data_IF_367666205549
#
_entry.id   IF_367666205549
#
_cell.length_a   1.000
_cell.length_b   1.000
_cell.length_c   1.000
_cell.angle_alpha   90.00
_cell.angle_beta   90.00
_cell.angle_gamma   90.00
#
_symmetry.space_group_name_H-M   'P 1'
#
loop_
_entity.id
_entity.type
_entity.pdbx_description
1 polymer ?
#
# COMPACT_ATOMS: atom_id res chain seq x y z
N UNK A 1 34.58 -5.77 0.50
CA UNK A 1 33.60 -5.12 -0.68
C UNK A 1 34.27 -5.99 -1.64
N UNK A 2 33.09 -6.53 -2.54
CA UNK A 2 33.47 -6.93 -3.81
C UNK A 2 33.49 -5.46 -5.07
N UNK A 3 34.12 -5.41 -6.18
CA UNK A 3 33.77 -4.50 -6.68
C UNK A 3 33.04 -3.73 -7.49
N UNK A 4 31.60 -4.57 -7.30
CA UNK A 4 30.63 -4.56 -7.77
C UNK A 4 30.61 -3.60 -6.53
N UNK A 5 30.10 -3.50 -5.21
CA UNK A 5 29.83 -2.36 -4.06
C UNK A 5 30.50 -1.30 -3.98
N UNK A 6 31.74 -1.60 -4.53
CA UNK A 6 32.80 -0.32 -5.06
C UNK A 6 31.78 0.71 -6.03
N UNK A 7 31.74 0.16 -6.97
CA UNK A 7 30.69 0.87 -7.97
C UNK A 7 29.26 1.02 -7.88
N UNK A 8 28.99 0.87 -6.85
CA UNK A 8 27.58 0.87 -6.20
C UNK A 8 27.32 2.03 -5.71
N UNK A 9 28.50 2.27 -4.62
CA UNK A 9 28.88 2.99 -3.63
C UNK A 9 29.79 4.59 -4.81
N UNK A 10 29.44 4.41 -5.73
CA UNK A 10 30.42 5.88 -6.00
C UNK A 10 29.16 6.82 -5.96
N UNK A 11 30.22 8.25 -5.50
CA UNK A 11 29.52 9.32 -5.54
C UNK A 11 29.50 10.46 -6.62
N UNK A 12 28.30 10.78 -7.41
CA UNK A 12 27.63 11.19 -8.11
C UNK A 12 28.07 12.78 -7.89
N UNK A 13 28.69 13.20 -9.12
CA UNK A 13 28.69 14.91 -8.78
C UNK A 13 27.75 15.31 -8.95
N UNK A 14 27.24 16.61 -8.12
CA UNK A 14 26.19 17.64 -7.96
C UNK A 14 25.61 18.00 -9.20
N UNK A 15 25.72 17.64 -10.13
CA UNK A 15 25.44 18.02 -11.64
C UNK A 15 24.31 17.04 -11.94
N UNK A 16 24.23 16.10 -11.68
CA UNK A 16 23.18 14.31 -12.12
C UNK A 16 22.76 14.02 -11.24
N UNK A 17 21.18 14.08 -11.31
CA UNK A 17 20.82 12.60 -10.78
C UNK A 17 20.36 11.89 -11.22
N UNK A 18 19.79 10.64 -10.78
CA UNK A 18 19.24 10.05 -11.25
C UNK A 18 17.99 9.33 -11.29
N UNK A 19 16.84 9.45 -11.69
CA UNK A 19 15.42 9.38 -11.41
C UNK A 19 14.95 8.27 -11.85
N UNK A 20 14.29 7.46 -10.79
CA UNK A 20 13.45 5.80 -10.82
C UNK A 20 12.37 6.28 -11.27
N UNK A 21 11.46 6.56 -12.38
CA UNK A 21 9.90 6.52 -12.45
C UNK A 21 9.30 5.23 -12.37
N UNK A 22 8.64 5.08 -11.29
CA UNK A 22 7.83 4.06 -11.03
C UNK A 22 6.08 4.18 -11.38
N UNK A 23 5.85 2.91 -12.03
CA UNK A 23 4.59 3.00 -12.81
C UNK A 23 3.94 1.57 -12.32
N UNK A 24 2.30 1.62 -11.97
CA UNK A 24 1.51 0.48 -11.81
C UNK A 24 1.43 -0.52 -13.35
N UNK A 25 1.99 -1.71 -13.77
CA UNK A 25 1.39 -2.25 -14.50
C UNK A 25 0.34 -2.92 -15.31
N UNK A 26 0.24 -3.24 -15.86
CA UNK A 26 -1.32 -3.92 -16.45
C UNK A 26 -1.86 -4.77 -15.58
N UNK A 27 -1.22 -5.95 -14.69
CA UNK A 27 -2.23 -6.60 -13.72
C UNK A 27 -2.99 -5.52 -12.81
N UNK A 28 -2.31 -4.50 -12.45
CA UNK A 28 -3.02 -3.32 -11.63
C UNK A 28 -1.92 -3.69 -9.97
N UNK A 29 -1.56 -4.50 -10.24
CA UNK A 29 -0.62 -4.81 -9.08
C UNK A 29 1.09 -4.91 -8.67
N UNK A 30 1.10 -5.09 -10.42
CA UNK A 30 2.66 -5.49 -10.42
C UNK A 30 3.50 -4.06 -10.46
N UNK A 31 4.23 -3.71 -9.88
CA UNK A 31 4.92 -2.34 -10.29
C UNK A 31 6.31 -2.62 -11.18
N UNK A 32 6.47 -1.84 -12.11
CA UNK A 32 7.59 -1.48 -12.91
C UNK A 32 8.14 -0.29 -12.82
N UNK A 33 9.94 -0.09 -13.07
CA UNK A 33 10.24 1.19 -13.18
C UNK A 33 11.25 1.17 -14.71
N UNK A 34 11.59 2.35 -14.70
CA UNK A 34 12.98 2.71 -15.29
C UNK A 34 13.56 3.86 -14.55
N UNK A 35 14.85 3.89 -15.13
CA UNK A 35 15.92 5.24 -14.65
C UNK A 35 16.70 6.01 -15.88
N UNK A 36 16.18 7.46 -15.12
CA UNK A 36 16.92 8.04 -16.45
C UNK A 36 17.83 9.62 -16.05
N UNK A 37 19.13 9.99 -16.47
CA UNK A 37 19.78 10.81 -15.63
C UNK A 37 18.71 12.58 -15.83
N UNK A 38 18.92 13.23 -14.91
CA UNK A 38 18.40 14.56 -15.12
C UNK A 38 19.56 15.49 -14.60
N UNK A 39 19.37 16.55 -14.93
CA UNK A 39 20.27 18.26 -14.18
C UNK A 39 19.33 17.49 -12.71
N UNK A 40 20.11 18.13 -11.66
CA UNK A 40 19.39 17.81 -10.04
C UNK A 40 20.30 18.88 -9.41
N UNK A 41 20.32 19.32 -8.13
CA UNK A 41 18.83 18.40 -7.15
C UNK A 41 17.29 18.43 -8.12
N UNK A 42 16.14 17.86 -7.78
CA UNK A 42 14.87 18.30 -8.08
C UNK A 42 14.34 18.04 -6.99
N UNK A 43 13.06 18.79 -6.33
CA UNK A 43 12.84 18.57 -5.37
C UNK A 43 10.82 18.72 -5.46
N UNK A 44 10.66 19.42 -6.89
CA UNK A 44 9.16 19.45 -7.08
C UNK A 44 8.72 18.41 -8.47
N UNK A 45 7.69 17.69 -7.92
CA UNK A 45 7.68 16.84 -9.27
C UNK A 45 7.61 17.75 -10.67
N UNK A 46 6.54 18.59 -10.51
CA UNK A 46 6.25 19.78 -11.37
C UNK A 46 7.76 20.22 -12.28
N UNK A 47 8.63 20.20 -12.12
CA UNK A 47 10.50 20.05 -12.67
C UNK A 47 10.89 19.20 -12.87
N UNK A 48 9.70 17.76 -12.84
CA UNK A 48 10.28 16.15 -13.73
C UNK A 48 9.67 16.20 -15.34
N UNK A 49 10.62 15.92 -16.50
CA UNK A 49 9.81 15.49 -17.80
C UNK A 49 8.85 14.39 -17.96
N UNK A 50 7.97 14.80 -18.80
CA UNK A 50 6.82 13.54 -18.96
C UNK A 50 7.74 12.66 -19.55
N UNK A 51 7.70 11.37 -19.32
CA UNK A 51 7.95 10.25 -19.79
C UNK A 51 7.43 9.24 -21.01
N UNK A 52 7.61 7.77 -21.62
CA UNK A 52 7.02 6.85 -22.03
C UNK A 52 7.63 5.71 -21.64
N UNK A 53 6.99 4.77 -21.85
CA UNK A 53 7.29 3.34 -22.24
C UNK A 53 6.59 2.43 -23.28
N UNK A 54 6.73 1.40 -23.49
CA UNK A 54 6.07 0.37 -24.12
C UNK A 54 4.85 -0.01 -23.54
N UNK A 55 3.86 0.15 -23.66
CA UNK A 55 2.74 -0.62 -23.36
C UNK A 55 2.20 -1.66 -23.81
N UNK A 56 2.27 -2.05 -24.72
CA UNK A 56 2.35 -3.29 -25.12
C UNK A 56 3.12 -4.45 -24.81
N UNK A 57 4.37 -4.42 -23.91
CA UNK A 57 5.09 -5.28 -22.91
C UNK A 57 5.07 -5.47 -21.57
N UNK A 58 3.43 -4.71 -21.27
CA UNK A 58 3.35 -4.42 -19.98
C UNK A 58 1.52 -4.59 -19.79
N UNK A 59 1.30 -5.09 -20.88
CA UNK A 59 -0.45 -4.90 -20.73
C UNK A 59 -1.28 -3.83 -20.82
N UNK A 60 -0.61 -2.56 -21.25
CA UNK A 60 -1.28 -1.74 -21.04
C UNK A 60 -1.52 -0.59 -22.05
N UNK A 61 -1.50 -1.62 -23.42
CA UNK A 61 -1.70 -0.78 -25.08
C UNK A 61 -1.22 -1.85 -26.02
N UNK A 62 -1.74 -1.52 -27.08
CA UNK A 62 -1.67 -2.88 -28.18
C UNK A 62 -0.03 -2.06 -29.27
N UNK A 63 0.11 -3.71 -29.75
CA UNK A 63 1.71 -3.05 -30.47
C UNK A 63 1.43 -2.19 -31.58
N UNK A 64 0.15 -1.91 -32.39
CA UNK A 64 -0.19 -0.94 -33.04
C UNK A 64 0.21 0.63 -32.83
N UNK A 65 -0.09 1.17 -31.63
CA UNK A 65 0.16 2.16 -30.98
C UNK A 65 0.30 2.04 -29.18
N UNK A 66 1.45 1.78 -29.02
CA UNK A 66 2.05 1.31 -27.82
C UNK A 66 2.62 2.54 -27.15
N UNK A 67 2.35 3.47 -27.28
CA UNK A 67 2.95 4.87 -26.73
C UNK A 67 2.01 4.89 -25.61
N UNK A 68 2.60 4.77 -24.15
CA UNK A 68 2.28 4.98 -23.10
C UNK A 68 3.31 6.47 -22.33
N UNK A 69 2.41 7.20 -21.78
CA UNK A 69 3.05 8.36 -21.08
C UNK A 69 2.96 8.84 -19.84
N UNK A 70 4.21 8.77 -18.69
CA UNK A 70 4.20 8.89 -17.69
C UNK A 70 4.20 10.22 -16.90
N UNK A 71 3.16 10.50 -15.94
CA UNK A 71 3.32 11.69 -15.59
C UNK A 71 4.02 11.69 -14.24
N UNK A 72 5.35 12.40 -13.79
CA UNK A 72 5.54 12.77 -12.50
C UNK A 72 4.80 13.01 -11.63
N UNK A 73 4.37 12.33 -10.50
CA UNK A 73 3.58 12.90 -9.13
C UNK A 73 4.14 13.04 -8.23
N UNK A 74 4.75 12.28 -7.80
CA UNK A 74 5.05 12.36 -6.17
C UNK A 74 6.89 11.95 -6.22
N UNK A 75 7.60 12.83 -5.84
CA UNK A 75 8.93 12.44 -5.19
C UNK A 75 9.47 11.23 -3.51
N UNK A 76 10.41 10.63 -4.16
CA UNK A 76 10.65 10.40 -2.65
C UNK A 76 12.36 10.04 -2.73
N UNK A 77 13.16 10.29 -1.75
CA UNK A 77 14.54 10.06 -1.52
C UNK A 77 14.78 8.69 -2.14
N UNK A 78 15.90 8.29 -2.93
CA UNK A 78 16.12 6.94 -3.63
C UNK A 78 17.39 6.39 -2.53
N UNK A 79 16.44 5.35 -1.17
CA UNK A 79 17.47 5.03 -0.15
C UNK A 79 18.61 3.38 -1.16
N UNK A 80 18.71 3.20 -2.24
CA UNK A 80 19.25 2.56 -3.24
C UNK A 80 20.34 3.42 -3.74
N UNK A 81 20.19 4.36 -4.20
CA UNK A 81 21.31 5.77 -4.79
C UNK A 81 21.75 6.21 -3.95
N UNK A 82 20.81 6.77 -2.92
CA UNK A 82 21.33 7.62 -1.71
C UNK A 82 21.12 9.22 -2.37
N UNK A 83 22.57 10.03 -1.68
CA UNK A 83 22.59 11.24 -2.43
C UNK A 83 21.09 12.37 -3.06
N UNK A 84 21.09 12.92 -4.50
CA UNK A 84 20.10 13.56 -4.33
C UNK A 84 19.26 12.38 -5.62
N UNK A 85 19.44 11.52 -5.34
CA UNK A 85 18.89 10.58 -6.59
C UNK A 85 17.42 10.42 -5.73
N UNK A 86 16.50 10.31 -7.01
CA UNK A 86 15.05 10.30 -6.42
C UNK A 86 14.62 8.99 -7.05
N UNK A 87 13.38 8.43 -6.24
CA UNK A 87 12.20 7.76 -6.75
C UNK A 87 11.16 8.58 -7.06
N UNK A 88 10.34 8.38 -8.08
CA UNK A 88 9.24 9.36 -8.65
C UNK A 88 8.10 8.19 -9.24
N UNK A 89 7.07 8.40 -8.56
CA UNK A 89 5.53 7.34 -8.80
C UNK A 89 5.29 8.29 -9.62
N UNK A 90 4.49 7.61 -10.72
CA UNK A 90 4.13 8.27 -12.09
C UNK A 90 2.74 7.25 -12.48
N UNK A 91 2.53 8.46 -12.84
CA UNK A 91 0.61 7.84 -13.23
C UNK A 91 0.75 7.68 -14.94
N UNK A 92 0.23 6.77 -15.72
CA UNK A 92 -0.10 6.67 -17.07
C UNK A 92 -1.53 7.60 -17.70
N UNK A 93 -1.16 7.44 -18.88
CA UNK A 93 -1.55 8.07 -19.87
C UNK A 93 -1.51 8.00 -21.08
N UNK A 94 -2.61 8.11 -22.21
CA UNK A 94 -2.26 8.03 -23.13
C UNK A 94 -1.87 9.12 -24.02
N UNK A 95 -1.01 9.11 -25.30
CA UNK A 95 -0.16 10.25 -25.92
C UNK A 95 -1.58 11.23 -26.19
N UNK A 96 -2.72 11.27 -25.82
CA UNK A 96 -3.57 12.51 -25.77
C UNK A 96 -4.08 13.05 -24.89
N UNK A 97 -3.52 11.99 -23.96
CA UNK A 97 -3.82 12.83 -22.56
C UNK A 97 -4.68 12.75 -21.82
N UNK A 98 -5.40 11.30 -22.05
CA UNK A 98 -6.20 10.53 -21.23
C UNK A 98 -5.82 9.19 -20.44
N UNK A 99 -6.54 9.55 -19.16
CA UNK A 99 -5.65 7.99 -18.30
C UNK A 99 -5.95 6.72 -19.00
N UNK A 100 -4.87 5.92 -19.22
CA UNK A 100 -5.39 4.93 -19.20
C UNK A 100 -6.41 3.66 -18.24
N UNK A 101 -6.77 2.67 -18.64
CA UNK A 101 -7.79 1.84 -17.59
C UNK A 101 -6.97 1.45 -16.35
N UNK A 102 -6.09 1.51 -15.84
CA UNK A 102 -5.31 1.30 -15.59
C UNK A 102 -4.44 2.24 -14.38
N UNK A 103 -5.13 3.55 -15.06
CA UNK A 103 -4.75 4.42 -13.85
C UNK A 103 -5.59 4.88 -12.73
N UNK A 104 -5.80 4.12 -12.04
CA UNK A 104 -6.13 4.15 -10.38
C UNK A 104 -6.09 5.99 -10.17
N UNK A 105 -5.04 6.26 -10.07
CA UNK A 105 -4.62 7.37 -9.48
C UNK A 105 -5.55 9.19 -10.18
N UNK A 106 -5.61 9.01 -11.39
CA UNK A 106 -6.28 9.92 -11.69
C UNK A 106 -7.54 10.37 -11.33
N UNK A 107 -8.66 9.36 -11.21
CA UNK A 107 -9.77 8.95 -10.69
C UNK A 107 -9.73 9.39 -9.26
N UNK A 108 -8.96 8.72 -8.39
CA UNK A 108 -8.46 9.39 -7.18
C UNK A 108 -7.96 10.80 -6.95
N UNK A 109 -7.50 11.21 -7.71
CA UNK A 109 -7.06 13.01 -7.67
C UNK A 109 -8.46 13.54 -7.69
N UNK A 110 -9.66 13.16 -8.54
CA UNK A 110 -10.46 14.01 -8.47
C UNK A 110 -11.62 14.20 -7.37
N UNK A 111 -11.30 12.97 -6.84
CA UNK A 111 -12.48 12.43 -5.50
C UNK A 111 -11.40 13.31 -4.37
N UNK A 112 -10.26 13.52 -3.89
CA UNK A 112 -9.52 14.25 -3.18
C UNK A 112 -9.53 15.49 -3.93
N UNK A 113 -9.41 16.16 -5.06
CA UNK A 113 -9.66 17.67 -5.65
C UNK A 113 -11.10 18.45 -5.13
N UNK A 114 -12.28 17.62 -4.55
CA UNK A 114 -13.72 18.02 -4.56
C UNK A 114 -13.05 19.19 -3.08
N UNK A 115 -13.91 20.06 -3.09
CA UNK A 115 -14.09 21.02 -1.53
C UNK A 115 -14.42 20.45 -0.61
N UNK A 116 -15.29 19.95 -0.06
CA UNK A 116 -15.89 19.30 0.61
C UNK A 116 -15.21 18.10 1.17
N UNK A 117 -14.06 17.20 0.49
CA UNK A 117 -13.03 15.69 0.58
C UNK A 117 -12.07 17.07 1.19
N UNK A 118 -11.15 17.94 0.62
CA UNK A 118 -10.27 19.19 0.57
C UNK A 118 -10.39 19.80 1.77
N UNK A 119 -11.14 20.11 2.51
CA UNK A 119 -11.85 20.75 4.02
C UNK A 119 -11.94 19.76 5.27
N UNK A 120 -12.21 18.55 4.52
CA UNK A 120 -12.20 17.11 5.38
C UNK A 120 -11.03 16.89 5.70
N UNK A 121 -9.83 17.21 5.26
CA UNK A 121 -8.28 16.94 5.30
C UNK A 121 -8.58 15.41 5.89
N UNK A 122 -8.71 14.39 5.17
CA UNK A 122 -8.87 13.25 5.13
C UNK A 122 -7.36 12.71 5.71
N UNK A 123 -7.72 11.81 7.00
CA UNK A 123 -6.09 10.91 7.28
C UNK A 123 -6.27 9.17 7.18
N UNK A 124 -5.10 8.77 6.79
CA UNK A 124 -5.50 7.14 6.66
C UNK A 124 -3.77 6.70 7.25
N UNK A 125 -4.30 6.08 8.21
CA UNK A 125 -3.04 5.14 8.36
C UNK A 125 -3.64 3.28 7.79
N UNK A 126 -2.67 3.43 6.68
CA UNK A 126 -2.46 2.15 5.99
C UNK A 126 -1.64 1.21 6.93
N UNK A 127 -1.97 -0.35 7.00
CA UNK A 127 -1.57 -1.66 7.76
C UNK A 127 -1.50 -2.73 6.53
N UNK A 128 -0.01 -2.18 5.77
CA UNK A 128 0.12 -2.88 5.09
C UNK A 128 0.63 -5.03 5.33
N UNK A 129 -0.17 -5.87 5.23
CA UNK A 129 0.04 -7.16 5.63
C UNK A 129 0.96 -7.75 4.53
N UNK A 130 1.92 -8.55 4.86
CA UNK A 130 2.66 -9.08 3.16
C UNK A 130 3.19 -10.36 3.54
N UNK A 131 3.57 -11.73 2.85
CA UNK A 131 4.31 -12.63 3.08
C UNK A 131 5.37 -12.92 2.31
N UNK A 132 6.53 -13.38 2.95
CA UNK A 132 7.90 -13.57 2.31
C UNK A 132 8.45 -14.77 1.92
N UNK A 133 8.42 -15.25 0.57
CA UNK A 133 8.33 -16.66 0.15
C UNK A 133 9.47 -17.06 -0.42
N UNK A 134 9.90 -18.21 -0.12
CA UNK A 134 11.02 -18.52 -0.34
C UNK A 134 11.12 -18.73 -2.20
N UNK A 135 12.12 -17.99 -2.98
CA UNK A 135 11.95 -17.74 -4.96
C UNK A 135 11.53 -18.95 -5.17
N UNK A 136 12.42 -20.04 -5.28
CA UNK A 136 12.63 -21.52 -6.00
C UNK A 136 11.09 -22.06 -5.85
N UNK A 137 10.52 -22.20 -4.40
CA UNK A 137 9.58 -22.92 -4.35
C UNK A 137 8.34 -22.24 -3.90
N UNK A 138 8.28 -20.79 -3.98
CA UNK A 138 7.33 -19.75 -3.60
C UNK A 138 6.43 -20.08 -2.31
N UNK A 139 6.78 -20.68 -1.29
CA UNK A 139 6.65 -20.83 -0.08
C UNK A 139 6.95 -20.92 1.01
N UNK A 140 6.22 -20.23 1.84
CA UNK A 140 6.61 -19.37 3.19
C UNK A 140 7.81 -19.24 3.72
N UNK A 141 8.95 -18.35 4.20
CA UNK A 141 10.33 -18.47 4.54
C UNK A 141 10.03 -18.73 5.64
N UNK A 142 11.06 -19.57 5.87
CA UNK A 142 10.94 -19.93 7.30
C UNK A 142 10.25 -21.85 7.47
N UNK A 143 9.27 -21.58 6.21
CA UNK A 143 8.63 -22.91 6.57
C UNK A 143 9.23 -24.45 5.96
N UNK A 144 8.81 -25.43 6.13
CA UNK A 144 9.33 -26.47 6.03
C UNK A 144 8.71 -26.67 4.68
N UNK A 145 9.87 -27.15 3.73
CA UNK A 145 9.23 -27.27 1.98
C UNK A 145 8.65 -27.87 1.88
N UNK A 146 7.33 -27.73 1.32
CA UNK A 146 6.19 -28.81 0.79
C UNK A 146 5.76 -29.36 2.32
N UNK A 147 5.81 -28.52 3.46
CA UNK A 147 5.61 -29.11 5.08
C UNK A 147 4.74 -27.48 5.25
N UNK A 148 4.35 -27.75 6.60
CA UNK A 148 3.32 -26.87 7.43
C UNK A 148 4.43 -26.40 9.15
N UNK A 149 4.53 -25.48 9.25
CA UNK A 149 5.31 -25.30 10.85
C UNK A 149 4.09 -25.55 11.81
N UNK A 150 4.46 -25.54 13.01
CA UNK A 150 3.55 -26.04 14.28
C UNK A 150 2.38 -24.63 13.80
N UNK A 151 1.01 -25.13 14.59
CA UNK A 151 0.25 -24.20 14.68
C UNK A 151 0.33 -22.48 14.84
N UNK A 152 -0.58 -21.88 14.46
CA UNK A 152 -0.43 -20.70 15.05
C UNK A 152 -0.67 -20.12 16.66
N UNK A 153 -0.17 -19.34 16.92
CA UNK A 153 -0.11 -18.86 18.27
C UNK A 153 1.32 -17.88 18.93
N UNK A 154 2.57 -18.79 18.30
CA UNK A 154 3.79 -18.09 18.88
C UNK A 154 4.52 -17.07 18.11
N UNK A 155 4.30 -16.95 16.93
CA UNK A 155 4.56 -16.12 15.71
C UNK A 155 4.10 -14.57 15.44
N UNK A 156 3.14 -14.75 16.44
CA UNK A 156 2.76 -13.09 16.40
C UNK A 156 3.63 -12.22 17.08
N UNK A 157 4.18 -11.05 16.69
CA UNK A 157 5.51 -10.45 17.51
C UNK A 157 6.56 -11.14 18.26
N UNK A 158 6.51 -12.38 17.23
CA UNK A 158 7.43 -13.67 18.22
C UNK A 158 8.75 -12.89 17.93
N UNK A 159 9.45 -13.69 19.03
CA UNK A 159 11.20 -13.37 18.95
C UNK A 159 11.73 -14.60 19.25
N UNK A 160 13.05 -15.06 17.82
CA UNK A 160 13.40 -16.02 17.87
C UNK A 160 14.02 -16.67 16.90
N UNK A 161 14.51 -17.45 16.68
CA UNK A 161 14.85 -18.38 14.88
C UNK A 161 14.14 -19.00 14.94
N UNK A 162 13.21 -19.78 15.95
CA UNK A 162 12.12 -20.64 15.92
C UNK A 162 10.84 -19.46 15.48
N UNK A 163 10.86 -18.55 15.79
CA UNK A 163 9.43 -17.89 15.32
C UNK A 163 9.49 -16.79 14.68
N UNK A 164 10.11 -15.92 13.90
CA UNK A 164 10.27 -15.08 13.42
C UNK A 164 11.54 -15.22 12.14
N UNK A 165 11.26 -15.45 10.70
CA UNK A 165 11.90 -15.33 9.48
C UNK A 165 12.29 -13.87 9.18
N UNK A 166 13.06 -13.47 8.20
CA UNK A 166 12.99 -11.91 7.36
C UNK A 166 13.21 -10.84 8.37
N UNK A 167 13.45 -10.85 9.33
CA UNK A 167 13.42 -9.41 10.20
C UNK A 167 14.43 -8.47 9.45
N UNK A 168 15.15 -9.40 8.98
CA UNK A 168 16.60 -8.16 7.88
C UNK A 168 15.67 -7.64 7.11
N UNK A 169 15.07 -8.33 6.40
CA UNK A 169 14.52 -7.52 5.13
C UNK A 169 13.14 -6.72 5.71
N UNK A 170 12.77 -6.84 6.78
CA UNK A 170 11.92 -5.83 7.19
C UNK A 170 12.44 -4.78 8.38
N UNK A 171 13.82 -4.64 8.54
CA UNK A 171 14.33 -3.85 9.55
C UNK A 171 14.70 -3.13 8.64
N UNK A 172 15.84 -3.49 7.33
CA UNK A 172 16.17 -2.60 6.06
C UNK A 172 15.05 -1.78 5.31
N UNK A 173 13.51 -2.27 4.88
CA UNK A 173 12.58 -1.73 4.55
C UNK A 173 12.28 -0.48 5.62
N UNK A 174 12.33 -0.54 6.60
CA UNK A 174 11.50 0.31 7.85
C UNK A 174 12.17 1.48 7.56
N UNK A 175 14.06 1.34 7.67
CA UNK A 175 15.10 2.10 7.56
C UNK A 175 14.97 2.97 6.07
N UNK A 176 14.69 2.35 5.01
CA UNK A 176 14.91 2.02 3.65
C UNK A 176 13.45 3.94 3.44
N UNK A 177 12.48 2.93 4.04
CA UNK A 177 11.16 4.20 4.00
C UNK A 177 11.25 5.41 4.90
N UNK A 178 11.99 5.42 5.71
CA UNK A 178 12.02 6.38 6.92
C UNK A 178 13.38 7.64 5.80
N UNK A 179 13.98 7.00 5.45
CA UNK A 179 15.06 7.37 4.94
C UNK A 179 14.33 8.24 3.57
N UNK A 180 13.62 7.51 2.36
CA UNK A 180 13.00 8.26 1.79
C UNK A 180 11.87 9.03 1.64
N UNK A 181 11.62 9.40 3.26
CA UNK A 181 10.40 10.42 3.92
C UNK A 181 9.12 10.12 3.59
N UNK A 182 8.77 8.24 3.36
CA UNK A 182 7.93 7.65 3.71
C UNK A 182 6.95 7.74 4.90
N UNK A 183 5.88 8.22 5.46
CA UNK A 183 5.29 8.42 7.17
C UNK A 183 5.20 6.81 7.70
N UNK A 184 6.20 6.42 7.33
CA UNK A 184 5.82 4.66 8.23
C UNK A 184 6.59 4.94 9.37
N UNK A 185 5.80 4.22 10.04
CA UNK A 185 4.93 4.83 11.80
C UNK A 185 5.01 3.03 12.58
N UNK A 186 5.51 1.98 11.84
CA UNK A 186 5.87 1.13 12.56
C UNK A 186 5.71 0.02 11.45
N UNK A 187 6.14 -1.44 12.75
CA UNK A 187 6.47 -2.72 11.37
C UNK A 187 5.67 -3.85 12.97
N UNK A 188 5.67 -5.17 13.02
CA UNK A 188 4.99 -6.10 13.18
C UNK A 188 5.56 -7.66 12.73
N UNK A 189 5.55 -8.91 13.09
CA UNK A 189 5.17 -9.84 13.00
C UNK A 189 3.63 -10.47 12.68
N UNK A 190 3.35 -11.13 11.64
CA UNK A 190 1.88 -11.90 12.30
C UNK A 190 2.02 -12.82 12.40
N UNK A 191 0.45 -13.41 12.65
CA UNK A 191 0.23 -14.22 13.05
C UNK A 191 0.57 -15.66 12.29
N UNK A 192 0.94 -15.60 11.27
CA UNK A 192 1.06 -16.55 10.15
C UNK A 192 3.16 -16.72 9.85
N UNK A 193 3.70 -17.50 10.22
CA UNK A 193 4.88 -17.61 10.35
C UNK A 193 5.64 -16.98 8.56
N UNK A 194 6.38 -16.61 8.58
CA UNK A 194 6.70 -15.60 7.50
C UNK A 194 6.04 -14.11 6.99
N UNK A 195 4.52 -14.15 7.86
CA UNK A 195 4.51 -12.97 7.47
C UNK A 195 4.44 -11.50 8.35
N UNK A 196 4.20 -10.58 7.94
CA UNK A 196 4.57 -8.92 8.20
C UNK A 196 3.88 -8.09 8.01
N UNK A 197 3.83 -7.00 9.00
CA UNK A 197 2.93 -5.85 8.93
C UNK A 197 3.81 -4.51 8.51
N UNK A 198 3.84 -3.73 7.76
CA UNK A 198 4.04 -2.16 7.83
C UNK A 198 2.80 -1.52 8.13
N UNK A 199 3.10 -0.22 8.72
CA UNK A 199 2.23 0.87 8.80
C UNK A 199 2.55 2.37 8.12
N UNK A 200 1.91 2.48 7.56
CA UNK A 200 1.82 3.79 6.81
C UNK A 200 0.82 5.20 7.11
N UNK A 201 1.23 5.92 7.73
CA UNK A 201 0.16 6.74 8.10
C UNK A 201 0.60 7.45 9.49
N UNK A 202 0.01 8.45 10.08
CA UNK A 202 -1.24 9.68 9.25
C UNK A 202 -0.61 10.15 8.35
N UNK A 203 -1.52 10.27 6.97
CA UNK A 203 -1.09 10.81 6.27
C UNK A 203 -2.17 11.15 5.59
N UNK A 204 -1.91 12.77 4.42
CA UNK A 204 -3.54 13.50 4.19
C UNK A 204 -3.72 12.70 2.96
N UNK A 205 -4.75 12.64 2.83
CA UNK A 205 -5.51 12.40 1.34
C UNK A 205 -4.42 11.68 0.11
N UNK A 206 -4.78 11.71 -1.01
CA UNK A 206 -3.82 10.67 -2.13
C UNK A 206 -2.48 10.66 -1.55
N UNK A 207 -1.89 11.56 -0.95
CA UNK A 207 -0.35 11.25 0.01
C UNK A 207 -0.17 9.59 0.43
N UNK A 208 -1.48 9.45 1.08
CA UNK A 208 -1.38 8.46 1.70
C UNK A 208 -1.06 6.69 1.04
N UNK A 209 -2.02 6.99 -0.39
CA UNK A 209 -1.59 5.95 -1.68
C UNK A 209 -0.36 5.86 -2.19
N UNK A 210 0.08 7.26 -2.35
CA UNK A 210 1.77 7.45 -3.26
C UNK A 210 2.62 6.69 -2.78
N UNK A 211 2.71 7.01 -1.03
CA UNK A 211 3.55 6.81 0.33
C UNK A 211 3.46 5.18 0.01
N UNK A 212 2.39 4.16 0.17
CA UNK A 212 1.75 3.31 0.23
C UNK A 212 2.80 2.51 -0.80
N UNK A 213 2.49 3.16 -2.01
CA UNK A 213 2.64 2.34 -4.10
C UNK A 213 5.03 2.18 -3.22
N UNK A 214 5.02 3.64 -2.66
CA UNK A 214 6.75 4.06 -2.77
C UNK A 214 7.16 2.73 -1.77
N UNK A 215 6.09 2.48 -0.82
CA UNK A 215 6.79 1.75 0.29
C UNK A 215 6.82 -0.02 -0.11
N UNK A 216 5.57 -0.15 -1.10
CA UNK A 216 5.47 -1.73 -1.99
C UNK A 216 6.81 -1.62 -2.54
N UNK A 217 7.40 -0.45 -3.60
CA UNK A 217 8.26 -0.39 -4.64
C UNK A 217 9.75 -0.79 -3.44
N UNK A 218 9.51 -0.20 -2.43
CA UNK A 218 11.22 -0.26 -1.79
C UNK A 218 11.04 -1.56 -1.26
N UNK A 219 9.64 -2.38 -1.18
CA UNK A 219 10.10 -3.50 -0.08
C UNK A 219 9.99 -4.73 -1.80
N UNK A 220 10.35 -4.48 -2.72
CA UNK A 220 10.13 -5.76 -4.15
C UNK A 220 11.68 -5.08 -4.32
N UNK A 221 11.75 -4.38 -4.37
CA UNK A 221 13.67 -3.61 -4.59
C UNK A 221 14.17 -4.41 -3.01
N UNK A 222 14.34 -4.81 -2.05
CA UNK A 222 14.76 -5.31 -1.01
C UNK A 222 14.96 -6.77 -1.21
N UNK A 223 13.61 -7.00 -1.73
CA UNK A 223 13.29 -8.77 -1.58
C UNK A 223 13.92 -8.95 -2.65
N UNK A 224 14.17 -7.91 -3.94
CA UNK A 224 15.21 -8.65 -5.06
C UNK A 224 16.19 -8.60 -4.46
N UNK A 225 17.00 -7.98 -3.90
CA UNK A 225 18.06 -7.85 -3.78
C UNK A 225 18.48 -9.03 -2.40
N UNK A 226 17.53 -9.50 -1.86
CA UNK A 226 17.43 -10.50 -0.77
C UNK A 226 17.19 -11.94 -1.40
N UNK A 227 16.84 -12.17 -2.84
CA UNK A 227 16.54 -13.19 -3.25
C UNK A 227 15.24 -13.67 -2.67
N UNK A 228 14.19 -12.98 -1.88
CA UNK A 228 13.05 -13.60 -1.44
C UNK A 228 12.31 -13.26 -2.81
N UNK A 229 10.89 -13.37 -2.75
CA UNK A 229 9.49 -13.33 -3.32
C UNK A 229 8.58 -12.46 -1.98
N UNK A 230 7.94 -11.66 -2.72
CA UNK A 230 7.42 -10.49 -2.10
C UNK A 230 5.80 -11.17 -2.28
N UNK A 231 5.08 -11.73 -1.68
CA UNK A 231 3.41 -11.87 -2.09
C UNK A 231 2.66 -10.57 -1.38
N UNK A 232 2.08 -10.39 -2.02
CA UNK A 232 0.36 -9.39 -1.49
C UNK A 232 -0.73 -10.25 -1.83
N UNK A 233 -0.67 -11.83 -1.65
CA UNK A 233 -1.92 -12.71 -2.18
C UNK A 233 -2.80 -12.33 -0.71
N UNK A 234 -4.03 -12.03 -0.90
CA UNK A 234 -4.84 -11.81 0.58
C UNK A 234 -5.43 -13.37 1.68
N UNK A 235 -5.10 -14.80 0.73
CA UNK A 235 -4.78 -15.70 1.31
C UNK A 235 -3.42 -16.70 0.62
N UNK A 236 -2.21 -16.40 1.00
CA UNK A 236 -1.27 -17.32 0.57
C UNK A 236 -1.00 -18.48 0.37
N UNK A 237 -1.75 -19.18 1.53
CA UNK A 237 -1.73 -20.86 1.57
C UNK A 237 -3.20 -20.83 2.48
N UNK A 238 -3.53 -21.88 1.91
CA UNK A 238 -4.72 -22.41 1.94
C UNK A 238 -5.33 -23.44 3.19
N UNK A 239 -6.59 -23.41 3.91
CA UNK A 239 -6.30 -24.01 4.50
C UNK A 239 -6.47 -23.20 6.16
N UNK A 240 -6.76 -23.60 7.20
CA UNK A 240 -6.33 -22.97 8.76
C UNK A 240 -5.38 -22.13 9.34
N UNK A 241 -4.48 -21.52 8.01
CA UNK A 241 -3.64 -20.21 8.03
C UNK A 241 -4.22 -18.78 8.08
N UNK A 242 -3.74 -17.73 8.41
CA UNK A 242 -3.86 -16.23 8.89
C UNK A 242 -4.11 -15.51 7.12
N UNK A 243 -4.70 -15.15 6.43
CA UNK A 243 -4.91 -14.18 5.26
C UNK A 243 -4.07 -13.01 5.21
N UNK A 244 -3.90 -12.26 4.76
CA UNK A 244 -3.17 -11.13 4.39
C UNK A 244 -3.92 -9.95 4.16
N UNK A 245 -3.89 -8.91 4.72
CA UNK A 245 -4.87 -7.41 4.56
C UNK A 245 -4.02 -6.42 4.07
N UNK A 246 -4.84 -4.92 4.20
CA UNK A 246 -4.48 -3.63 4.44
C UNK A 246 -5.35 -2.65 4.53
N UNK A 247 -5.63 -3.16 6.08
CA UNK A 247 -6.51 -2.28 7.18
C UNK A 247 -6.13 -1.15 6.89
N UNK A 248 -7.30 0.06 6.63
CA UNK A 248 -6.95 1.32 6.34
C UNK A 248 -7.97 2.25 7.28
N UNK A 249 -7.24 2.58 8.28
CA UNK A 249 -7.70 3.51 9.31
C UNK A 249 -7.81 4.55 8.75
N UNK A 250 -9.20 5.35 8.92
CA UNK A 250 -9.68 6.80 8.31
C UNK A 250 -10.11 7.61 9.41
N UNK A 251 -9.97 9.01 9.25
CA UNK A 251 -10.69 10.17 9.55
C UNK A 251 -10.39 11.34 9.16
N UNK A 252 -11.38 12.27 9.32
CA UNK A 252 -11.97 13.53 8.74
C UNK A 252 -11.51 14.36 10.18
N UNK A 253 -11.25 16.17 9.73
CA UNK A 253 -11.39 16.91 9.99
C UNK A 253 -12.50 16.96 11.52
N UNK A 254 -14.00 16.44 10.85
CA UNK A 254 -15.14 16.59 11.68
C UNK A 254 -14.86 15.24 12.88
N UNK A 255 -14.55 14.23 12.21
CA UNK A 255 -14.35 13.12 13.09
C UNK A 255 -13.53 13.47 14.38
N UNK A 256 -12.32 14.30 13.85
CA UNK A 256 -11.45 14.27 15.25
C UNK A 256 -12.06 15.88 16.03
N UNK A 257 -12.90 16.39 15.41
CA UNK A 257 -13.12 17.45 16.65
C UNK A 257 -14.72 17.17 17.55
N UNK A 258 -14.68 17.48 18.39
CA UNK A 258 -15.62 17.29 19.77
C UNK A 258 -16.73 17.20 18.79
N UNK A 259 -17.51 15.85 19.18
CA UNK A 259 -18.69 15.28 18.67
C UNK A 259 -18.77 13.83 17.52
N UNK A 260 -17.30 14.02 17.31
CA UNK A 260 -16.51 13.29 15.69
C UNK A 260 -17.01 11.76 15.87
N UNK A 261 -17.59 11.62 17.01
CA UNK A 261 -17.88 9.81 17.11
C UNK A 261 -19.34 9.77 16.66
N UNK A 262 -20.13 10.77 16.52
CA UNK A 262 -21.60 10.59 15.63
C UNK A 262 -21.01 10.88 14.58
N UNK A 263 -20.22 11.97 13.65
CA UNK A 263 -19.73 11.84 12.75
C UNK A 263 -19.61 10.07 11.96
N UNK A 264 -18.50 9.73 12.74
CA UNK A 264 -18.09 8.43 12.62
C UNK A 264 -18.88 7.64 12.42
N UNK A 265 -20.24 7.32 13.18
CA UNK A 265 -21.42 6.03 13.19
C UNK A 265 -22.27 6.31 11.88
N UNK A 266 -22.59 7.55 11.39
CA UNK A 266 -22.98 7.95 10.62
C UNK A 266 -22.30 7.70 8.98
N UNK A 267 -20.92 8.05 9.48
CA UNK A 267 -19.71 7.74 7.85
C UNK A 267 -20.04 5.71 7.88
N UNK A 268 -19.99 5.22 9.00
CA UNK A 268 -20.26 3.85 9.26
C UNK A 268 -21.18 3.18 8.29
N UNK A 269 -22.70 4.31 9.24
CA UNK A 269 -23.39 3.33 8.47
C UNK A 269 -23.92 3.97 6.63
N UNK A 270 -23.27 4.80 6.25
CA UNK A 270 -22.97 5.15 4.82
C UNK A 270 -22.06 3.85 4.23
N UNK A 271 -21.16 3.76 4.70
CA UNK A 271 -20.42 2.13 4.15
C UNK A 271 -21.24 0.91 3.79
N UNK A 272 -21.96 0.89 4.92
CA UNK A 272 -22.92 -0.42 5.50
C UNK A 272 -23.82 -0.12 4.09
N UNK A 273 -24.51 0.91 3.60
CA UNK A 273 -25.22 0.95 2.58
C UNK A 273 -24.25 0.63 1.58
N UNK A 274 -23.15 0.83 1.23
CA UNK A 274 -22.49 0.38 -0.12
C UNK A 274 -21.76 -0.29 0.03
N UNK A 275 -21.70 -1.16 0.93
CA UNK A 275 -20.75 -2.58 1.20
C UNK A 275 -20.35 -3.43 -0.39
N UNK A 276 -21.25 -3.46 -0.64
CA UNK A 276 -21.13 -4.38 -1.92
C UNK A 276 -20.45 -3.43 -2.90
N UNK A 277 -20.07 -2.21 -2.97
CA UNK A 277 -19.60 -1.41 -3.62
C UNK A 277 -17.78 -1.34 -3.71
N UNK A 278 -17.98 -1.45 -1.94
CA UNK A 278 -16.84 -1.40 -1.33
C UNK A 278 -16.01 -2.57 -1.35
N UNK A 279 -16.49 -3.79 -1.19
CA UNK A 279 -16.12 -5.25 -1.50
C UNK A 279 -15.40 -5.30 -2.85
N UNK A 280 -16.70 -4.93 -3.84
CA UNK A 280 -15.87 -5.03 -4.96
C UNK A 280 -14.60 -4.62 -5.87
N UNK A 281 -14.07 -3.99 -4.80
CA UNK A 281 -13.23 -2.77 -5.48
C UNK A 281 -11.80 -2.89 -3.93
N UNK A 282 -12.60 -3.82 -3.31
CA UNK A 282 -10.88 -4.16 -1.62
C UNK A 282 -10.35 -5.25 -2.42
N UNK A 283 -9.72 -5.89 -3.63
CA UNK A 283 -8.78 -6.48 -3.68
C UNK A 283 -9.62 -7.27 -4.51
N UNK A 284 -8.51 -8.13 -5.31
CA UNK A 284 -8.54 -9.86 -5.90
C UNK A 284 -8.15 -10.83 -5.27
N UNK A 285 -9.43 -11.54 -4.95
CA UNK A 285 -9.05 -12.92 -4.05
C UNK A 285 -9.78 -12.36 -2.72
N UNK A 286 -9.95 -11.77 -2.01
CA UNK A 286 -10.51 -10.95 -0.94
C UNK A 286 -11.42 -12.24 -0.10
N UNK A 287 -12.40 -12.79 -0.98
CA UNK A 287 -13.41 -14.07 -0.88
C UNK A 287 -12.82 -14.88 0.10
N UNK A 288 -11.51 -15.31 -0.05
CA UNK A 288 -10.60 -16.50 0.46
C UNK A 288 -10.61 -16.10 1.50
N UNK A 289 -10.12 -14.79 2.21
CA UNK A 289 -9.49 -14.27 3.14
C UNK A 289 -10.98 -13.78 3.94
N UNK A 290 -12.10 -13.15 3.71
CA UNK A 290 -12.90 -12.73 4.80
C UNK A 290 -14.04 -13.55 4.57
N UNK A 291 -13.95 -14.70 5.47
CA UNK A 291 -14.67 -15.73 5.29
C UNK A 291 -15.47 -15.82 7.19
N UNK A 292 -15.44 -14.86 8.07
CA UNK A 292 -15.84 -15.06 9.17
C UNK A 292 -15.27 -15.75 10.42
N UNK A 293 -13.55 -16.33 10.12
CA UNK A 293 -12.54 -16.27 10.62
C UNK A 293 -11.42 -15.69 10.68
N UNK A 294 -10.30 -16.18 11.42
CA UNK A 294 -8.97 -15.34 11.61
C UNK A 294 -9.14 -13.48 11.35
N UNK A 295 -9.84 -13.54 12.81
CA UNK A 295 -10.18 -11.96 12.84
C UNK A 295 -10.83 -11.25 11.81
N UNK A 296 -11.20 -11.78 10.46
CA UNK A 296 -12.29 -11.55 9.51
C UNK A 296 -13.57 -11.17 9.72
N UNK A 297 -15.11 -10.34 9.27
CA UNK A 297 -16.06 -10.13 9.20
C UNK A 297 -16.07 -11.57 8.15
N UNK A 298 -17.46 -11.70 7.94
CA UNK A 298 -17.72 -12.44 6.32
C UNK A 298 -17.64 -11.41 5.23
N UNK A 299 -17.39 -12.16 3.89
CA UNK A 299 -17.42 -11.09 3.26
C UNK A 299 -18.75 -10.23 2.44
N UNK A 300 -19.84 -11.10 2.75
CA UNK A 300 -21.38 -11.01 2.15
C UNK A 300 -22.31 -9.99 3.72
N UNK A 301 -21.51 -10.00 4.74
CA UNK A 301 -22.30 -9.27 5.80
C UNK A 301 -21.67 -8.51 6.35
N UNK A 302 -21.87 -7.19 6.63
CA UNK A 302 -21.56 -6.06 6.89
C UNK A 302 -21.67 -5.68 8.33
N UNK A 303 -21.04 -5.64 9.42
CA UNK A 303 -20.97 -5.30 10.96
C UNK A 303 -19.52 -4.33 11.66
N UNK A 304 -20.20 -3.29 12.53
CA UNK A 304 -19.16 -3.30 12.79
C UNK A 304 -19.08 -2.91 14.49
N UNK A 305 -18.27 -2.57 15.46
CA UNK A 305 -18.24 -2.67 16.65
C UNK A 305 -17.06 -1.93 17.43
N UNK A 306 -17.47 -1.68 18.52
CA UNK A 306 -15.72 -1.21 19.37
C UNK A 306 -14.91 -2.43 19.81
N UNK A 307 -14.03 -1.95 19.68
CA UNK A 307 -13.05 -2.86 19.77
C UNK A 307 -12.87 -4.57 19.42
N UNK A 308 -13.75 -5.14 18.18
CA UNK A 308 -14.33 -5.54 17.61
C UNK A 308 -13.48 -6.21 16.56
N UNK A 309 -12.79 -7.10 16.30
CA UNK A 309 -11.76 -7.80 15.24
C UNK A 309 -12.40 -8.36 14.15
N UNK A 310 -13.66 -9.24 14.97
CA UNK A 310 -13.99 -10.29 13.68
C UNK A 310 -15.47 -8.85 13.11
N UNK A 311 -15.61 -7.39 13.51
CA UNK A 311 -16.23 -6.86 12.16
C UNK A 311 -15.40 -6.14 10.96
N UNK A 312 -16.18 -5.57 10.20
CA UNK A 312 -15.99 -5.09 8.87
C UNK A 312 -15.32 -3.86 9.27
N UNK A 313 -15.98 -2.64 10.10
CA UNK A 313 -15.37 -1.79 10.82
C UNK A 313 -14.79 -1.85 12.31
N UNK A 314 -14.02 -1.20 12.56
CA UNK A 314 -13.43 -1.52 13.91
C UNK A 314 -13.40 0.12 14.72
N UNK A 315 -13.92 0.57 15.88
CA UNK A 315 -13.76 1.45 16.34
C UNK A 315 -12.83 1.16 17.56
N UNK A 316 -11.79 2.01 18.01
CA UNK A 316 -11.08 1.52 19.01
C UNK A 316 -11.98 2.25 20.30
N UNK A 317 -11.71 1.81 21.19
CA UNK A 317 -11.69 2.13 22.74
C UNK A 317 -11.59 3.57 22.75
N UNK A 318 -10.45 3.88 22.54
CA UNK A 318 -10.29 5.53 23.20
C UNK A 318 -11.31 6.43 22.44
N UNK A 319 -10.84 6.13 21.22
CA UNK A 319 -12.17 7.04 20.28
C UNK A 319 -13.42 6.92 20.88
N UNK A 320 -14.34 5.69 21.32
CA UNK A 320 -15.86 5.81 21.77
C UNK A 320 -15.60 6.87 23.42
N UNK A 321 -14.72 6.32 23.78
CA UNK A 321 -13.65 7.52 25.36
C UNK A 321 -14.13 8.35 24.87
N UNK A 322 -13.55 8.93 23.93
CA UNK A 322 -13.68 10.52 24.10
C UNK A 322 -14.04 11.02 23.06
N UNK A 323 -15.25 10.34 22.19
CA UNK A 323 -16.43 10.75 21.55
C UNK A 323 -15.61 11.12 20.34
N UNK A 324 -14.60 11.61 19.69
CA UNK A 324 -13.53 11.59 18.65
C UNK A 324 -12.79 10.89 18.28
N UNK A 325 -12.35 10.64 16.83
CA UNK A 325 -11.11 10.10 16.35
C UNK A 325 -10.80 8.95 15.36
N UNK A 326 -11.07 7.84 15.33
CA UNK A 326 -11.27 7.57 13.88
C UNK A 326 -11.47 6.04 14.15
N UNK A 327 -11.91 5.78 12.50
CA UNK A 327 -12.47 3.88 12.49
C UNK A 327 -11.39 3.66 11.66
N UNK A 328 -11.40 2.10 11.60
CA UNK A 328 -10.76 1.04 10.86
C UNK A 328 -11.50 0.37 9.55
N UNK A 329 -10.98 0.28 8.75
CA UNK A 329 -11.63 -0.79 7.63
C UNK A 329 -10.53 -1.80 7.32
N UNK A 330 -11.52 -2.90 8.14
CA UNK A 330 -10.92 -4.06 7.86
C UNK A 330 -10.83 -4.79 7.03
N UNK A 331 -11.87 -4.32 6.09
CA UNK A 331 -11.99 -5.43 4.55
C UNK A 331 -11.40 -5.38 3.59
N UNK A 332 -10.01 -4.05 3.55
CA UNK A 332 -9.36 -4.47 2.00
C UNK A 332 -8.12 -5.22 2.31
N UNK A 333 -8.30 -6.01 1.09
CA UNK A 333 -6.95 -7.26 0.92
C UNK A 333 -5.53 -6.71 0.70
N UNK A 334 -4.32 -7.45 1.08
CA UNK A 334 -3.28 -6.60 0.92
C UNK A 334 -2.53 -6.28 -0.55
N UNK A 335 -3.67 -6.90 -1.00
CA UNK A 335 -3.49 -6.51 -2.69
C UNK A 335 -4.20 -5.46 -3.05
N UNK A 336 -4.97 -4.25 -2.33
CA UNK A 336 -6.02 -3.67 -2.52
C UNK A 336 -4.72 -2.57 -3.63
N UNK A 337 -5.60 -1.84 -4.15
CA UNK A 337 -4.78 -0.67 -4.80
C UNK A 337 -5.07 0.65 -3.50
N UNK A 338 -4.57 0.89 -3.43
CA UNK A 338 -4.57 1.92 -2.21
C UNK A 338 -5.27 3.90 -2.95
N UNK A 339 -5.30 3.61 -4.09
CA UNK A 339 -6.12 4.92 -4.85
C UNK A 339 -7.40 4.85 -4.79
N UNK A 340 -8.01 3.42 -4.99
CA UNK A 340 -8.96 3.06 -5.01
C UNK A 340 -9.61 3.29 -3.64
N UNK A 341 -9.26 2.36 -2.73
CA UNK A 341 -9.79 2.41 -1.45
C UNK A 341 -9.77 3.58 -0.91
N UNK A 342 -8.52 4.38 -0.87
CA UNK A 342 -9.14 5.53 0.01
C UNK A 342 -10.17 6.51 -0.70
N UNK A 343 -9.84 6.44 -1.92
CA UNK A 343 -10.84 7.49 -2.76
C UNK A 343 -12.26 6.79 -2.27
N UNK A 344 -12.56 6.28 -2.50
CA UNK A 344 -13.79 5.11 -2.42
C UNK A 344 -14.27 5.50 -1.04
N UNK A 345 -13.39 5.44 0.19
CA UNK A 345 -13.95 5.55 1.47
C UNK A 345 -14.45 7.64 1.30
N UNK A 346 -13.45 8.48 1.22
CA UNK A 346 -13.72 9.42 1.09
C UNK A 346 -15.07 9.86 0.31
N UNK A 347 -14.88 9.32 -0.65
CA UNK A 347 -16.04 9.75 -1.54
C UNK A 347 -17.31 9.30 -0.79
N UNK A 348 -17.95 7.90 -0.42
CA UNK A 348 -19.11 7.32 0.13
C UNK A 348 -19.17 8.03 1.28
N UNK A 349 -18.52 8.35 1.92
CA UNK A 349 -18.30 9.29 3.74
C UNK A 349 -18.82 10.55 3.38
N UNK A 350 -17.96 11.08 1.98
CA UNK A 350 -18.47 12.59 2.57
C UNK A 350 -19.24 13.28 1.28
N UNK A 351 -19.19 12.33 -0.29
CA UNK A 351 -19.99 12.81 -1.07
C UNK A 351 -21.20 12.56 -1.37
N UNK A 352 -21.19 10.99 -1.63
CA UNK A 352 -22.28 10.64 -1.61
C UNK A 352 -23.86 11.07 -0.63
N UNK A 353 -24.56 10.68 -1.45
CA UNK A 353 -25.83 10.54 -0.76
C UNK A 353 -26.61 9.60 -0.79
N UNK A 354 -27.11 9.23 0.21
CA UNK A 354 -28.03 8.04 0.23
C UNK A 354 -29.70 8.26 -0.64
#
# INVERSE_FOLDING_TARGET
MSDLDELLNLSLEDKHIIAEYIWIGGSGTDLRSKARTLPGPVTDPKQLPKWNYDGSSTGQAPGEDSEVILYPQAIFKDPFRRGHNILVICDAYTPQGVPIPTNKRAAAAKVFAQKEVAEEETWYGLEQEYTLLQKDVKWPLGWPVGGFPGPQGPYYCGTGADKAWGRDIVNAHYKACLYAGIQISGINGEVMPGQWEFQVGPALGISAADQLWAARYILERITEIAGVVLSLDPKPIEGDWNGAGCHTNYSTKSMRAEGGFEVIKKAIEKLGLRHKEHIASYGEGNERRLTGRHETADMNTFSWGVANRGASIRVGRDTEREGKGYFEDRRPASNMDPYIVTSLIAYTTILWKP
#
